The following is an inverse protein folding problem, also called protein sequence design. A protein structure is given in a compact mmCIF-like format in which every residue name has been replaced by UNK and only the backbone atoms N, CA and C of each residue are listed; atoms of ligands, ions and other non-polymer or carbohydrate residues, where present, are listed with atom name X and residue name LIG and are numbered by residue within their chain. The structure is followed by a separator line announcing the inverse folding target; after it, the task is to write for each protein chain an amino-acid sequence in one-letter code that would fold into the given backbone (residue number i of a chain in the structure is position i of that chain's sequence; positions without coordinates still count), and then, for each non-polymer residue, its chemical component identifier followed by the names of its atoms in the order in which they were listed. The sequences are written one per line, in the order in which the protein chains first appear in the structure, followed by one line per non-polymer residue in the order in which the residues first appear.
data_IF_659664229424
#
_entry.id   IF_659664229424
#
_cell.length_a   1.000
_cell.length_b   1.000
_cell.length_c   1.000
_cell.angle_alpha   90.00
_cell.angle_beta   90.00
_cell.angle_gamma   90.00
#
_symmetry.space_group_name_H-M   'P 1'
#
loop_
_entity.id
_entity.type
_entity.pdbx_description
1 polymer ?
#
# COMPACT_ATOMS: atom_id res chain seq x y z
N UNK A 1 -21.10 1.76 30.89
CA UNK A 1 -21.70 2.56 29.23
C UNK A 1 -20.42 1.71 28.26
N UNK A 2 -20.97 1.55 27.48
CA UNK A 2 -20.33 0.63 26.18
C UNK A 2 -19.63 2.17 25.08
N UNK A 3 -17.97 1.07 25.02
CA UNK A 3 -17.23 1.85 24.24
C UNK A 3 -17.56 1.83 22.67
N UNK A 4 -17.28 2.47 22.05
CA UNK A 4 -17.30 2.67 20.68
C UNK A 4 -16.10 2.77 20.21
N UNK A 5 -15.58 2.17 19.50
CA UNK A 5 -14.02 1.39 19.11
C UNK A 5 -14.51 2.19 17.64
N UNK A 6 -14.09 3.31 16.99
CA UNK A 6 -14.15 3.79 15.70
C UNK A 6 -12.71 3.55 14.71
N UNK A 7 -12.52 3.03 13.84
CA UNK A 7 -11.29 2.20 12.83
C UNK A 7 -11.07 3.18 11.91
N UNK A 8 -9.93 3.55 11.29
CA UNK A 8 -9.69 3.70 10.31
C UNK A 8 -10.31 2.99 9.11
N UNK A 9 -11.22 2.92 8.61
CA UNK A 9 -11.75 1.88 7.43
C UNK A 9 -10.77 1.72 5.89
N UNK A 10 -9.26 1.67 6.41
CA UNK A 10 -8.11 1.18 5.07
C UNK A 10 -7.41 0.38 6.51
N UNK A 11 -6.95 0.54 7.21
CA UNK A 11 -5.79 0.18 8.23
C UNK A 11 -5.99 -0.38 9.40
N UNK A 12 -7.74 -0.47 9.29
CA UNK A 12 -8.08 -0.66 10.65
C UNK A 12 -7.39 -0.13 12.10
N UNK A 13 -6.77 0.83 12.39
CA UNK A 13 -5.99 0.83 13.41
C UNK A 13 -7.17 2.23 14.19
N UNK A 14 -7.77 1.82 15.43
CA UNK A 14 -8.23 2.40 16.27
C UNK A 14 -7.96 4.16 16.20
N UNK A 15 -8.97 4.89 16.20
CA UNK A 15 -8.77 6.19 16.57
C UNK A 15 -8.37 6.84 18.10
N UNK A 16 -8.86 5.93 18.75
CA UNK A 16 -8.70 6.03 20.02
C UNK A 16 -6.93 5.66 20.66
N UNK A 17 -6.24 6.16 20.84
CA UNK A 17 -5.06 5.69 21.22
C UNK A 17 -5.13 6.83 22.36
N UNK A 18 -5.54 5.65 23.66
CA UNK A 18 -5.82 6.68 24.83
C UNK A 18 -4.39 7.45 25.30
N UNK A 19 -4.52 8.73 25.61
CA UNK A 19 -3.31 9.43 26.67
C UNK A 19 -3.01 8.79 28.09
N UNK A 20 -1.90 8.28 28.10
CA UNK A 20 -1.08 7.88 29.44
C UNK A 20 -1.99 7.98 30.39
N UNK A 21 -3.06 8.92 31.04
CA UNK A 21 -3.55 9.32 32.66
C UNK A 21 -4.91 8.94 32.48
N UNK A 22 -5.81 8.00 31.69
CA UNK A 22 -6.78 7.33 31.83
C UNK A 22 -6.77 6.04 31.78
N UNK A 23 -6.70 5.64 33.12
CA UNK A 23 -7.44 4.04 33.44
C UNK A 23 -7.28 2.84 32.76
N UNK A 24 -6.21 2.49 32.82
CA UNK A 24 -5.77 0.96 32.38
C UNK A 24 -4.55 0.99 33.44
N UNK A 25 -4.56 -0.21 33.90
CA UNK A 25 -3.52 -0.78 35.22
C UNK A 25 -2.26 -0.40 34.28
N UNK A 26 -1.17 0.11 35.07
CA UNK A 26 0.33 0.20 34.61
C UNK A 26 0.90 -0.72 34.01
N UNK A 27 0.70 -1.98 33.94
CA UNK A 27 0.87 -3.13 33.41
C UNK A 27 0.34 -3.05 31.58
N UNK A 28 -0.66 -2.17 31.08
CA UNK A 28 -0.93 -2.32 29.79
C UNK A 28 -1.10 -0.87 29.30
N UNK A 29 0.10 -0.18 30.15
CA UNK A 29 0.10 0.92 29.68
C UNK A 29 1.25 1.36 28.41
N UNK A 30 0.87 1.12 27.19
CA UNK A 30 1.10 0.83 25.59
C UNK A 30 1.05 2.15 24.78
N UNK A 31 0.52 3.26 25.78
CA UNK A 31 0.66 4.95 25.18
C UNK A 31 1.85 5.46 26.55
N UNK A 32 2.82 4.36 27.04
CA UNK A 32 3.66 5.26 27.56
C UNK A 32 4.17 6.39 27.08
N UNK A 33 4.09 6.58 25.62
CA UNK A 33 4.98 7.34 24.82
C UNK A 33 3.65 8.28 24.59
N UNK A 34 3.27 9.82 24.95
CA UNK A 34 2.10 10.43 23.76
C UNK A 34 2.67 10.02 22.24
N UNK A 35 1.31 9.20 21.67
CA UNK A 35 1.58 9.56 20.42
C UNK A 35 2.09 10.87 18.94
N UNK A 36 1.93 12.00 20.24
CA UNK A 36 2.22 13.04 19.71
C UNK A 36 4.11 13.15 19.93
N UNK A 37 4.27 12.76 20.67
CA UNK A 37 5.62 12.45 21.35
C UNK A 37 6.65 11.74 20.16
N UNK A 38 6.09 10.37 20.00
CA UNK A 38 6.40 8.96 18.99
C UNK A 38 6.58 9.91 18.44
N UNK A 39 7.53 10.64 17.01
CA UNK A 39 7.25 10.46 15.16
C UNK A 39 6.83 9.57 14.70
N UNK A 40 6.64 8.19 15.20
CA UNK A 40 6.69 7.31 14.33
C UNK A 40 5.32 6.65 14.23
N UNK A 41 4.52 7.34 15.12
CA UNK A 41 3.12 7.10 15.40
C UNK A 41 2.44 8.48 15.07
N UNK A 42 2.67 9.58 15.19
CA UNK A 42 1.61 10.64 14.54
C UNK A 42 0.79 10.88 13.73
N UNK A 43 1.31 9.91 13.06
CA UNK A 43 0.29 9.44 11.60
C UNK A 43 -0.90 9.06 11.82
N UNK A 44 -1.00 8.33 13.17
CA UNK A 44 -2.40 7.74 13.67
C UNK A 44 -3.48 8.50 14.03
N UNK A 45 -2.65 10.69 14.40
CA UNK A 45 -3.52 11.06 14.77
C UNK A 45 -4.24 12.20 13.30
N UNK A 46 -3.23 11.82 12.42
CA UNK A 46 -3.61 12.39 11.25
C UNK A 46 -4.95 11.65 10.46
N UNK A 47 -5.92 12.28 11.02
CA UNK A 47 -7.51 11.54 10.35
C UNK A 47 -7.80 12.46 9.24
N UNK A 48 -8.45 12.18 8.48
CA UNK A 48 -9.78 12.95 7.31
C UNK A 48 -10.77 11.90 6.96
N UNK A 49 -11.80 12.82 6.48
CA UNK A 49 -13.44 12.22 6.05
C UNK A 49 -13.31 12.16 4.98
N UNK A 50 -13.97 11.11 4.12
CA UNK A 50 -13.72 10.20 2.67
C UNK A 50 -15.44 10.49 2.45
N UNK A 51 -16.27 10.75 1.42
CA UNK A 51 -17.20 11.12 1.63
C UNK A 51 -18.01 11.94 0.31
N UNK A 52 -19.60 11.65 -0.09
CA UNK A 52 -19.92 12.47 -0.86
C UNK A 52 -20.57 13.37 -0.30
N UNK A 53 -19.64 14.48 -1.33
CA UNK A 53 -20.58 16.38 -1.05
C UNK A 53 -22.16 16.62 -0.42
N UNK A 54 -22.70 15.47 -2.07
CA UNK A 54 -24.09 15.61 -1.86
C UNK A 54 -24.69 15.29 -0.39
N UNK A 55 -24.25 14.64 0.79
CA UNK A 55 -24.82 14.06 2.20
C UNK A 55 -24.15 14.56 2.89
N UNK A 56 -22.65 15.67 3.15
CA UNK A 56 -22.21 16.51 4.21
C UNK A 56 -23.04 17.33 5.40
N UNK A 57 -24.25 17.56 4.97
CA UNK A 57 -25.00 18.42 5.30
C UNK A 57 -25.88 17.58 6.32
N UNK A 58 -25.89 16.22 5.91
CA UNK A 58 -27.01 14.89 6.17
C UNK A 58 -26.15 14.42 7.67
N UNK A 59 -25.07 14.25 7.64
CA UNK A 59 -24.11 13.57 8.31
C UNK A 59 -23.85 15.23 9.60
N UNK A 60 -24.01 16.41 9.45
CA UNK A 60 -23.52 16.99 10.47
C UNK A 60 -24.92 17.78 11.61
N UNK A 61 -24.40 17.84 13.00
CA UNK A 61 -25.06 18.72 13.29
C UNK A 61 -25.26 19.98 13.26
N UNK A 62 -26.28 20.79 13.57
CA UNK A 62 -26.62 22.08 13.44
C UNK A 62 -25.65 22.96 14.53
N UNK A 63 -25.28 23.85 14.15
CA UNK A 63 -25.59 24.73 12.54
C UNK A 63 -24.42 24.35 11.86
N UNK A 64 -25.12 24.09 10.34
CA UNK A 64 -24.20 23.31 9.25
C UNK A 64 -23.18 24.52 8.45
N UNK A 65 -21.77 24.10 8.51
CA UNK A 65 -20.51 24.87 7.90
C UNK A 65 -19.86 24.00 6.83
N UNK A 66 -20.15 24.11 5.81
CA UNK A 66 -19.68 23.80 4.38
C UNK A 66 -18.33 22.98 4.71
N UNK A 67 -17.22 22.54 4.95
CA UNK A 67 -15.90 22.15 5.43
C UNK A 67 -15.20 22.57 3.79
N UNK A 68 -14.24 22.65 3.69
CA UNK A 68 -13.01 22.66 3.09
C UNK A 68 -13.02 21.48 2.56
N UNK A 69 -13.26 21.31 0.81
CA UNK A 69 -12.94 20.03 -0.35
C UNK A 69 -11.65 19.83 -0.42
N UNK A 70 -10.95 19.03 -0.11
CA UNK A 70 -9.47 19.01 -0.60
C UNK A 70 -9.70 18.40 -2.08
N UNK A 71 -10.63 17.13 -1.82
CA UNK A 71 -10.96 16.39 -3.74
C UNK A 71 -11.16 17.06 -4.40
N UNK A 72 -10.09 16.74 -5.52
CA UNK A 72 -10.35 17.40 -7.36
C UNK A 72 -11.39 16.68 -7.87
N UNK A 73 -11.90 15.67 -7.78
CA UNK A 73 -12.27 14.77 -8.11
C UNK A 73 -14.15 15.09 -7.81
N UNK A 74 -15.15 15.13 -9.14
CA UNK A 74 -16.14 15.76 -8.88
C UNK A 74 -17.35 14.71 -8.27
N UNK A 75 -18.06 15.68 -7.24
CA UNK A 75 -18.89 14.99 -6.36
C UNK A 75 -18.23 14.34 -4.91
N UNK A 76 -16.98 13.98 -4.87
CA UNK A 76 -16.13 13.62 -3.74
C UNK A 76 -15.97 14.43 -2.93
N UNK A 77 -15.62 13.88 -1.79
CA UNK A 77 -15.35 14.77 -0.81
C UNK A 77 -14.29 13.97 0.32
N UNK A 78 -13.12 15.40 0.31
CA UNK A 78 -12.12 14.94 1.17
C UNK A 78 -11.87 16.02 2.59
N UNK A 79 -11.77 15.78 3.44
CA UNK A 79 -12.13 16.89 4.91
C UNK A 79 -10.49 17.51 4.72
N UNK A 80 -10.28 18.36 5.39
CA UNK A 80 -9.12 18.64 6.07
C UNK A 80 -8.75 18.12 7.16
N UNK A 81 -7.88 17.97 7.99
CA UNK A 81 -7.61 17.20 9.27
C UNK A 81 -9.04 17.43 9.84
N UNK A 82 -9.09 16.33 10.50
CA UNK A 82 -10.09 15.94 11.39
C UNK A 82 -10.08 15.50 12.96
N UNK A 83 -10.43 16.40 13.93
CA UNK A 83 -10.18 15.81 15.19
C UNK A 83 -11.59 14.71 15.69
N UNK A 84 -10.91 13.82 16.71
CA UNK A 84 -12.25 12.55 17.00
C UNK A 84 -11.29 12.61 18.96
N UNK A 85 -12.67 12.28 19.43
CA UNK A 85 -12.46 12.16 20.69
C UNK A 85 -13.18 10.73 21.34
N UNK A 86 -12.85 9.99 21.97
CA UNK A 86 -13.12 8.83 22.46
C UNK A 86 -14.83 9.03 23.07
N UNK A 87 -15.10 10.21 23.51
CA UNK A 87 -16.29 10.76 24.58
C UNK A 87 -17.40 10.96 22.84
N UNK A 88 -16.92 10.82 22.14
CA UNK A 88 -17.59 11.44 20.21
C UNK A 88 -18.62 10.47 20.07
N UNK A 89 -18.43 9.10 19.84
CA UNK A 89 -18.59 8.09 19.54
C UNK A 89 -18.50 8.00 18.40
N UNK A 90 -19.38 8.42 17.24
CA UNK A 90 -19.53 8.00 16.09
C UNK A 90 -19.07 9.35 14.99
N UNK A 91 -19.20 10.60 15.81
CA UNK A 91 -18.78 11.99 15.67
C UNK A 91 -17.47 12.76 15.38
N UNK A 92 -17.08 12.70 14.55
CA UNK A 92 -15.22 13.68 13.87
C UNK A 92 -15.97 14.85 13.94
N UNK A 93 -15.40 15.87 14.26
CA UNK A 93 -14.77 17.19 14.34
C UNK A 93 -14.31 17.46 13.60
N UNK A 94 -14.69 18.66 12.59
CA UNK A 94 -14.08 19.24 11.75
C UNK A 94 -14.72 20.79 11.51
N UNK A 95 -13.79 21.72 11.11
CA UNK A 95 -14.05 22.99 10.91
C UNK A 95 -15.57 23.95 12.06
N UNK A 96 -15.89 24.10 12.70
CA UNK A 96 -16.85 24.36 13.26
C UNK A 96 -18.23 23.65 13.53
N UNK A 97 -18.49 22.13 13.10
CA UNK A 97 -19.07 21.26 13.41
C UNK A 97 -18.37 19.74 13.44
N UNK A 98 -19.77 19.03 13.96
CA UNK A 98 -19.25 17.75 14.41
C UNK A 98 -20.11 16.77 12.71
N UNK A 99 -19.38 15.70 12.44
CA UNK A 99 -20.31 14.91 11.11
C UNK A 99 -19.88 13.26 11.97
N UNK A 100 -21.18 12.72 11.76
CA UNK A 100 -21.38 11.44 11.88
C UNK A 100 -20.93 10.74 10.91
N UNK A 101 -20.19 10.19 11.08
CA UNK A 101 -19.38 8.66 10.17
C UNK A 101 -20.30 7.47 10.29
N UNK A 102 -19.31 6.55 9.45
CA UNK A 102 -20.58 5.31 9.60
C UNK A 102 -21.84 5.10 9.42
N UNK A 103 -22.24 5.99 8.87
CA UNK A 103 -24.03 5.94 9.05
C UNK A 103 -24.46 5.98 7.33
N UNK A 104 -25.19 5.54 7.19
CA UNK A 104 -25.74 5.54 5.81
C UNK A 104 -26.95 6.88 5.99
N UNK A 105 -26.73 7.71 5.11
CA UNK A 105 -27.88 8.66 4.88
C UNK A 105 -29.14 7.74 4.35
N UNK A 106 -30.56 7.77 4.14
CA UNK A 106 -31.37 6.82 4.34
C UNK A 106 -31.74 6.89 2.68
N UNK A 107 -32.03 8.44 2.20
CA UNK A 107 -32.04 8.53 0.51
C UNK A 107 -30.93 8.46 -0.39
N UNK A 108 -29.80 8.32 -0.08
CA UNK A 108 -28.71 8.69 -0.81
C UNK A 108 -27.90 7.34 -0.85
N UNK A 109 -27.94 6.54 0.43
CA UNK A 109 -27.32 5.41 0.89
C UNK A 109 -25.27 5.86 0.83
N UNK A 110 -24.98 6.98 0.87
CA UNK A 110 -24.08 7.73 0.54
C UNK A 110 -23.11 7.10 2.20
N UNK A 111 -22.34 7.43 3.05
CA UNK A 111 -21.60 7.02 3.89
C UNK A 111 -20.84 8.18 3.63
N UNK A 112 -19.80 9.04 5.12
CA UNK A 112 -18.96 9.18 5.79
C UNK A 112 -17.66 8.39 6.37
N UNK A 113 -16.65 8.22 5.89
CA UNK A 113 -15.89 7.39 6.09
C UNK A 113 -14.68 7.56 7.01
N UNK A 114 -14.49 7.50 8.06
CA UNK A 114 -12.92 8.17 8.99
C UNK A 114 -11.68 7.20 8.18
N UNK A 115 -10.41 7.83 8.18
CA UNK A 115 -9.46 7.64 7.62
C UNK A 115 -7.91 8.04 7.87
N UNK A 116 -6.88 7.45 8.24
CA UNK A 116 -5.86 7.74 8.29
C UNK A 116 -5.07 8.68 6.86
N UNK A 117 -4.91 9.97 6.98
CA UNK A 117 -4.28 11.02 5.85
C UNK A 117 -2.82 9.94 5.15
N UNK A 118 -2.39 8.92 5.66
CA UNK A 118 -1.32 8.30 5.23
C UNK A 118 -2.32 7.00 4.81
N UNK A 119 -2.98 6.66 4.96
CA UNK A 119 -4.12 5.32 3.99
C UNK A 119 -4.28 6.22 3.03
N UNK A 120 -4.69 7.20 2.85
CA UNK A 120 -5.56 7.92 2.00
C UNK A 120 -4.04 7.89 0.35
N UNK A 121 -2.57 8.72 1.48
CA UNK A 121 -1.96 8.46 0.40
C UNK A 121 -1.41 7.33 -0.26
N UNK A 122 -1.30 6.64 0.17
CA UNK A 122 -0.85 5.07 -0.20
C UNK A 122 -2.08 4.93 -1.56
N UNK A 123 -3.22 4.97 -0.93
CA UNK A 123 -4.53 4.75 -2.11
C UNK A 123 -3.92 5.68 -3.29
N UNK A 124 -4.02 6.49 -2.93
CA UNK A 124 -3.10 7.22 -4.23
C UNK A 124 -2.43 6.52 -5.05
N UNK A 125 -1.09 6.64 -4.32
CA UNK A 125 -0.05 5.89 -5.05
C UNK A 125 -0.40 4.62 -5.82
N UNK A 126 -1.35 3.57 -5.05
CA UNK A 126 -2.26 2.59 -6.10
C UNK A 126 -2.36 2.84 -7.09
N UNK A 127 -3.44 3.48 -7.20
CA UNK A 127 -4.26 4.54 -8.25
C UNK A 127 -3.14 5.09 -9.29
N UNK A 128 -2.26 5.41 -8.78
CA UNK A 128 -1.32 6.29 -9.97
C UNK A 128 -0.04 5.42 -10.43
N UNK A 129 -0.26 3.93 -9.37
CA UNK A 129 1.02 2.66 -9.88
C UNK A 129 -0.43 2.19 -11.01
N UNK A 130 -1.65 1.93 -10.55
CA UNK A 130 -2.69 1.05 -11.99
C UNK A 130 -2.71 1.77 -12.54
N UNK A 131 -3.04 3.26 -12.96
CA UNK A 131 -3.48 3.77 -13.90
C UNK A 131 -1.82 3.96 -15.14
N UNK A 132 -0.77 3.76 -14.50
CA UNK A 132 0.68 3.48 -15.33
C UNK A 132 0.38 1.78 -15.97
N UNK A 133 -0.19 1.12 -15.49
CA UNK A 133 -0.10 -0.77 -15.97
C UNK A 133 -1.11 -0.49 -17.18
N UNK A 134 -2.05 0.24 -17.02
CA UNK A 134 -3.40 0.45 -18.31
C UNK A 134 -3.97 1.31 -18.82
N UNK A 135 -2.79 1.95 -19.88
CA UNK A 135 -3.20 2.89 -20.25
C UNK A 135 -4.31 2.75 -21.36
N UNK A 136 -4.61 1.90 -21.81
CA UNK A 136 -5.39 1.01 -23.02
C UNK A 136 -6.58 0.59 -22.90
N UNK A 137 -7.32 0.16 -22.02
CA UNK A 137 -8.18 -0.13 -21.19
C UNK A 137 -8.74 0.40 -19.78
N UNK A 138 -10.17 1.34 -20.81
CA UNK A 138 -11.31 2.18 -19.86
C UNK A 138 -10.78 3.22 -19.12
N UNK A 139 -11.24 3.92 -18.34
CA UNK A 139 -11.14 4.95 -17.61
C UNK A 139 -10.45 4.59 -16.17
N UNK A 140 -8.77 4.62 -15.76
CA UNK A 140 -8.41 4.69 -14.89
C UNK A 140 -9.14 4.83 -13.68
N UNK A 141 -9.15 3.85 -12.81
CA UNK A 141 -9.57 3.53 -11.22
C UNK A 141 -9.32 5.41 -10.88
N UNK A 142 -9.99 5.54 -10.14
CA UNK A 142 -9.76 7.22 -9.08
C UNK A 142 -10.51 6.83 -7.39
N UNK A 143 -11.00 7.37 -7.07
CA UNK A 143 -10.85 7.99 -5.95
C UNK A 143 -12.15 7.69 -5.60
N UNK A 144 -13.06 8.19 -6.54
CA UNK A 144 -14.41 7.88 -6.75
C UNK A 144 -14.86 6.18 -6.45
N UNK A 145 -13.99 5.54 -7.30
CA UNK A 145 -14.54 4.22 -7.29
C UNK A 145 -14.18 3.62 -6.07
N UNK A 146 -12.97 3.78 -5.45
CA UNK A 146 -12.60 3.55 -3.86
C UNK A 146 -13.83 3.72 -3.36
N UNK A 147 -14.17 4.94 -3.35
CA UNK A 147 -15.60 5.16 -2.32
C UNK A 147 -16.69 4.41 -2.43
N UNK A 148 -17.22 4.17 -3.68
CA UNK A 148 -17.58 3.00 -4.37
C UNK A 148 -17.74 1.73 -3.50
N UNK A 149 -16.53 1.45 -3.60
CA UNK A 149 -15.98 0.12 -3.03
C UNK A 149 -16.86 -0.08 -1.48
N UNK A 150 -16.13 1.21 -0.80
CA UNK A 150 -16.18 1.06 0.22
C UNK A 150 -17.74 1.27 1.00
N UNK A 151 -18.40 1.78 0.07
CA UNK A 151 -19.99 2.23 0.09
C UNK A 151 -20.69 0.50 0.07
N UNK A 152 -20.17 -0.23 -0.82
CA UNK A 152 -20.74 -1.34 -1.23
C UNK A 152 -20.67 -2.52 -0.17
N UNK A 153 -19.12 -2.43 0.72
CA UNK A 153 -18.50 -2.98 1.56
C UNK A 153 -19.52 -2.90 2.52
N UNK A 154 -19.34 -1.56 3.06
CA UNK A 154 -20.08 -1.39 4.47
C UNK A 154 -21.80 -2.28 4.43
N UNK A 155 -22.59 -2.25 3.25
CA UNK A 155 -23.60 -2.80 2.98
C UNK A 155 -23.52 -3.98 3.42
N UNK A 156 -22.96 -4.84 2.59
CA UNK A 156 -22.26 -6.12 2.96
C UNK A 156 -22.09 -6.26 4.36
N UNK A 157 -21.29 -6.01 5.06
CA UNK A 157 -21.15 -5.95 6.45
C UNK A 157 -22.14 -5.72 7.35
N UNK A 158 -23.26 -4.55 6.69
CA UNK A 158 -24.51 -4.31 7.57
C UNK A 158 -25.30 -5.73 7.96
N UNK A 159 -25.59 -6.19 6.53
CA UNK A 159 -26.28 -7.10 6.49
C UNK A 159 -25.65 -8.44 7.09
N UNK A 160 -24.59 -8.93 6.49
CA UNK A 160 -23.88 -9.97 7.65
C UNK A 160 -24.21 -9.96 8.65
N UNK A 161 -23.84 -8.97 9.53
CA UNK A 161 -24.47 -8.50 10.79
C UNK A 161 -25.83 -8.45 11.23
N UNK A 162 -26.98 -7.98 10.55
CA UNK A 162 -27.80 -8.34 10.80
C UNK A 162 -28.56 -9.88 10.61
N UNK A 163 -27.55 -10.58 10.21
CA UNK A 163 -28.02 -11.74 9.50
C UNK A 163 -27.68 -13.08 10.88
N UNK A 164 -26.29 -12.32 11.40
CA UNK A 164 -25.71 -12.86 12.86
C UNK A 164 -26.47 -12.84 13.86
N UNK A 165 -27.09 -11.63 14.15
CA UNK A 165 -27.69 -11.04 15.26
C UNK A 165 -29.22 -11.75 15.14
N UNK A 166 -30.08 -12.40 13.69
CA UNK A 166 -30.89 -12.88 13.88
C UNK A 166 -30.85 -14.32 14.06
N UNK A 167 -30.12 -14.76 13.96
CA UNK A 167 -29.29 -16.29 14.12
C UNK A 167 -29.24 -16.25 15.60
N UNK A 168 -28.34 -15.78 16.13
CA UNK A 168 -28.06 -16.21 17.72
C UNK A 168 -29.08 -15.39 18.33
N UNK A 169 -30.38 -15.09 18.42
CA UNK A 169 -31.31 -14.18 18.86
C UNK A 169 -30.82 -13.06 19.84
N UNK A 170 -29.53 -12.61 19.56
CA UNK A 170 -29.02 -11.61 20.30
C UNK A 170 -29.91 -10.35 20.12
N UNK A 171 -30.52 -10.03 21.27
CA UNK A 171 -31.67 -8.62 20.74
C UNK A 171 -30.51 -7.67 21.70
N UNK A 172 -29.62 -7.33 22.32
CA UNK A 172 -28.84 -6.58 22.53
C UNK A 172 -28.52 -6.10 21.79
N UNK A 173 -28.55 -4.29 22.38
CA UNK A 173 -28.10 -3.63 21.13
C UNK A 173 -26.90 -3.49 20.15
N UNK A 174 -26.93 -3.65 19.30
CA UNK A 174 -26.27 -3.70 17.97
C UNK A 174 -24.35 -2.67 18.02
N UNK A 175 -25.27 -1.92 19.16
CA UNK A 175 -24.31 -0.69 19.27
C UNK A 175 -22.53 -1.04 20.00
N UNK A 176 -22.79 -2.19 20.19
CA UNK A 176 -21.49 -2.69 20.91
C UNK A 176 -20.59 -3.35 19.24
N UNK A 177 -21.34 -3.39 18.37
CA UNK A 177 -20.59 -3.68 17.15
C UNK A 177 -19.37 -2.81 16.65
N UNK A 178 -18.09 -2.13 17.22
CA UNK A 178 -17.02 -1.92 16.40
C UNK A 178 -17.53 -1.75 14.79
N UNK A 179 -17.54 -0.46 14.75
CA UNK A 179 -17.66 0.12 13.69
C UNK A 179 -16.23 -0.06 12.51
N UNK A 180 -16.77 -0.47 11.91
CA UNK A 180 -15.56 -0.66 10.73
C UNK A 180 -16.04 -1.79 9.68
N UNK A 181 -15.02 -1.82 8.73
CA UNK A 181 -14.92 -2.44 7.14
C UNK A 181 -14.25 -3.75 7.51
N UNK A 182 -14.83 -4.78 7.47
CA UNK A 182 -14.33 -6.24 7.70
C UNK A 182 -14.53 -6.64 5.82
N UNK A 183 -13.05 -7.02 5.40
CA UNK A 183 -12.72 -7.57 4.18
C UNK A 183 -12.28 -9.04 4.51
N UNK A 184 -12.48 -9.87 3.28
CA UNK A 184 -12.54 -11.08 3.87
C UNK A 184 -10.57 -12.01 3.76
N UNK A 185 -9.47 -11.16 3.85
CA UNK A 185 -8.17 -11.31 3.26
C UNK A 185 -7.51 -11.20 4.67
N UNK A 186 -8.04 -11.07 5.86
CA UNK A 186 -7.57 -11.07 6.93
C UNK A 186 -6.75 -9.81 7.40
N UNK A 187 -5.64 -9.78 6.35
CA UNK A 187 -4.81 -8.65 6.76
C UNK A 187 -5.71 -7.57 7.22
N UNK A 188 -6.65 -7.13 7.73
CA UNK A 188 -7.43 -6.11 8.68
C UNK A 188 -6.62 -6.44 10.39
N UNK A 189 -5.71 -7.37 10.55
CA UNK A 189 -5.49 -7.97 11.60
C UNK A 189 -4.85 -6.51 12.45
N UNK A 190 -5.07 -5.47 12.56
CA UNK A 190 -5.31 -4.29 13.62
C UNK A 190 -6.67 -4.58 14.61
N UNK A 191 -7.83 -5.04 14.10
CA UNK A 191 -9.06 -4.68 14.61
C UNK A 191 -9.15 -6.14 15.20
N UNK A 192 -8.70 -7.28 14.74
CA UNK A 192 -9.12 -8.76 15.08
C UNK A 192 -7.39 -8.92 16.36
N UNK A 193 -7.38 -7.79 16.67
CA UNK A 193 -6.06 -8.32 17.78
C UNK A 193 -5.89 -6.68 18.36
N UNK A 194 -6.91 -5.74 18.44
CA UNK A 194 -7.57 -4.64 19.72
C UNK A 194 -8.83 -5.24 19.82
N UNK A 195 -9.15 -6.31 19.66
CA UNK A 195 -10.95 -6.45 20.15
C UNK A 195 -11.19 -8.05 21.01
N UNK A 196 -10.09 -8.87 21.14
CA UNK A 196 -9.73 -9.99 21.82
C UNK A 196 -8.09 -9.31 22.66
N UNK A 197 -8.84 -10.39 24.15
CA UNK A 197 -7.63 -10.36 24.94
C UNK A 197 -6.62 -10.83 24.36
N UNK A 198 -5.88 -10.81 23.10
CA UNK A 198 -4.65 -11.29 22.20
C UNK A 198 -3.50 -10.27 22.26
N UNK A 199 -3.81 -9.05 23.50
CA UNK A 199 -2.97 -8.59 23.99
C UNK A 199 -1.69 -9.56 24.68
N UNK A 200 -1.60 -10.66 25.08
CA UNK A 200 -0.93 -12.01 25.80
C UNK A 200 0.10 -12.40 24.59
N UNK A 201 0.87 -11.89 24.13
CA UNK A 201 2.27 -12.63 23.61
C UNK A 201 1.65 -14.40 24.10
N UNK A 202 0.91 -15.21 23.80
CA UNK A 202 1.54 -16.62 23.90
C UNK A 202 2.12 -17.09 23.83
N UNK A 203 3.37 -16.29 22.89
CA UNK A 203 4.74 -16.91 22.89
C UNK A 203 5.56 -15.40 23.36
N UNK A 204 6.44 -16.38 25.13
CA UNK A 204 7.51 -15.62 25.52
C UNK A 204 8.88 -15.01 24.87
N UNK A 205 9.23 -15.21 23.70
CA UNK A 205 9.76 -14.67 22.50
C UNK A 205 9.84 -14.56 21.77
N UNK A 206 8.23 -13.96 20.91
CA UNK A 206 8.49 -13.46 19.86
C UNK A 206 7.90 -12.00 20.29
N UNK A 207 8.72 -10.62 19.82
CA UNK A 207 9.22 -9.59 19.66
C UNK A 207 7.92 -9.10 19.43
N UNK A 208 6.92 -8.64 20.35
CA UNK A 208 5.96 -7.77 20.47
C UNK A 208 5.19 -7.54 18.99
N UNK A 209 4.42 -7.83 18.35
CA UNK A 209 4.45 -8.78 17.09
C UNK A 209 3.08 -7.49 16.45
N UNK A 210 2.28 -7.13 17.19
CA UNK A 210 1.36 -5.54 17.06
C UNK A 210 2.33 -4.23 16.83
N UNK A 211 3.43 -3.92 17.35
CA UNK A 211 3.85 -2.42 17.65
C UNK A 211 4.06 -1.84 16.11
N UNK A 212 4.27 -2.87 14.93
CA UNK A 212 4.27 -2.74 13.49
C UNK A 212 3.32 -1.91 13.03
N UNK A 213 1.87 -2.60 13.81
CA UNK A 213 0.68 -1.88 12.61
C UNK A 213 0.51 -0.50 13.19
N UNK A 214 1.47 0.20 13.84
CA UNK A 214 1.16 1.40 14.98
C UNK A 214 2.67 2.46 13.66
N UNK A 215 3.78 1.51 13.20
CA UNK A 215 4.56 2.29 12.75
C UNK A 215 4.12 3.32 11.32
N UNK A 216 4.88 4.28 11.72
CA UNK A 216 4.88 5.19 10.48
C UNK A 216 5.04 4.95 8.74
N UNK A 217 3.85 4.14 8.00
CA UNK A 217 3.92 3.36 6.98
C UNK A 217 4.31 4.10 5.40
N UNK A 218 5.12 5.79 5.97
CA UNK A 218 5.37 6.51 4.85
C UNK A 218 6.51 7.03 5.02
N UNK A 219 7.24 7.72 6.18
CA UNK A 219 8.74 8.25 6.63
C UNK A 219 9.10 6.96 7.45
N UNK A 220 9.63 5.80 6.09
CA UNK A 220 10.63 4.36 6.78
C UNK A 220 11.66 5.29 7.09
N UNK A 221 12.66 5.47 8.04
CA UNK A 221 13.53 6.49 8.38
C UNK A 221 14.63 4.78 7.89
N UNK A 222 14.62 3.61 8.51
CA UNK A 222 15.59 2.51 8.06
C UNK A 222 15.16 1.95 6.86
N UNK A 223 14.73 2.40 6.66
CA UNK A 223 14.88 1.42 4.49
C UNK A 223 15.75 1.70 4.02
N UNK A 224 16.63 2.30 3.96
CA UNK A 224 18.26 2.61 3.38
C UNK A 224 18.58 1.53 3.69
N UNK A 225 19.27 1.43 5.26
CA UNK A 225 19.82 0.70 5.94
C UNK A 225 19.71 -1.28 5.21
N UNK A 226 17.99 -1.27 5.60
CA UNK A 226 17.27 -2.39 5.30
C UNK A 226 17.41 -2.94 3.93
N UNK A 227 17.47 -2.00 2.43
CA UNK A 227 17.88 -2.14 1.05
C UNK A 227 19.38 -2.68 0.95
N UNK A 228 20.37 -1.50 1.46
CA UNK A 228 21.66 -2.33 1.86
C UNK A 228 22.27 -3.53 2.30
N UNK A 229 21.29 -3.63 3.55
CA UNK A 229 21.37 -5.13 4.14
C UNK A 229 21.41 -6.32 2.99
N UNK A 230 19.90 -6.18 2.59
CA UNK A 230 19.14 -7.03 1.30
C UNK A 230 20.70 -7.12 -0.17
N UNK A 231 21.42 -6.52 -0.22
CA UNK A 231 22.61 -6.39 -1.14
C UNK A 231 23.88 -6.93 -0.59
N UNK A 232 23.83 -7.01 0.40
CA UNK A 232 25.42 -7.69 1.61
C UNK A 232 24.92 -8.97 1.80
N UNK A 233 23.48 -9.57 1.61
CA UNK A 233 22.99 -11.62 1.62
C UNK A 233 23.63 -12.19 0.55
N UNK A 234 23.90 -11.15 -0.50
CA UNK A 234 23.69 -11.98 -2.08
C UNK A 234 25.49 -12.15 -2.10
N UNK A 235 25.65 -13.05 -2.38
CA UNK A 235 27.24 -13.45 -2.70
C UNK A 235 26.98 -12.98 -4.16
N UNK A 236 27.97 -11.85 -4.51
CA UNK A 236 28.74 -12.17 -6.18
C UNK A 236 28.20 -13.33 -6.85
N UNK A 237 27.62 -14.30 -7.35
CA UNK A 237 27.80 -15.34 -8.08
C UNK A 237 28.88 -14.64 -8.48
N UNK A 238 29.97 -15.38 -8.25
CA UNK A 238 31.83 -14.93 -8.89
C UNK A 238 31.75 -15.52 -9.96
N UNK A 239 31.60 -15.00 -11.68
CA UNK A 239 32.53 -15.23 -12.55
C UNK A 239 31.37 -16.50 -13.27
N UNK A 240 30.17 -16.82 -13.36
CA UNK A 240 29.64 -16.85 -14.53
C UNK A 240 29.66 -15.12 -15.29
N UNK A 241 30.64 -15.11 -16.04
CA UNK A 241 30.38 -13.79 -17.62
C UNK A 241 29.91 -15.14 -17.86
N UNK A 242 28.41 -14.98 -18.34
CA UNK A 242 27.93 -15.46 -19.17
C UNK A 242 28.67 -14.01 -20.65
N UNK A 243 29.76 -14.57 -21.03
CA UNK A 243 29.96 -14.97 -22.30
C UNK A 243 28.75 -15.51 -23.35
N UNK A 244 27.72 -14.09 -23.40
CA UNK A 244 27.78 -14.45 -24.96
C UNK A 244 28.53 -14.51 -25.69
N UNK A 245 29.16 -15.89 -25.94
CA UNK A 245 29.76 -15.58 -27.40
C UNK A 245 29.14 -14.68 -28.59
N UNK A 246 29.51 -13.75 -29.44
CA UNK A 246 29.12 -13.29 -30.44
C UNK A 246 29.15 -14.51 -31.16
N UNK A 247 27.91 -15.44 -31.47
CA UNK A 247 28.51 -16.30 -32.95
C UNK A 247 28.34 -15.56 -34.26
N UNK A 248 29.14 -14.78 -34.66
CA UNK A 248 28.67 -13.95 -35.62
C UNK A 248 29.47 -15.32 -36.94
N UNK A 249 27.88 -16.04 -36.82
CA UNK A 249 28.23 -16.56 -38.86
C UNK A 249 27.35 -15.89 -39.40
N UNK A 250 28.19 -15.10 -40.54
CA UNK A 250 28.03 -14.45 -41.34
C UNK A 250 27.25 -15.52 -42.51
N UNK A 251 26.38 -16.21 -42.60
CA UNK A 251 25.89 -17.17 -43.51
C UNK A 251 24.50 -15.83 -43.89
N UNK A 252 24.72 -15.69 -45.50
CA UNK A 252 24.13 -14.75 -46.29
C UNK A 252 22.98 -15.97 -46.74
N UNK A 253 22.13 -15.48 -45.98
CA UNK A 253 20.55 -15.97 -46.93
C UNK A 253 20.62 -15.57 -48.34
N UNK A 254 20.43 -16.70 -49.21
CA UNK A 254 19.99 -16.16 -50.80
C UNK A 254 18.21 -16.13 -50.73
N UNK A 255 18.46 -14.87 -51.07
CA UNK A 255 16.98 -13.74 -51.82
C UNK A 255 16.15 -15.25 -52.28
N UNK A 256 14.97 -15.04 -51.43
CA UNK A 256 13.60 -15.60 -52.18
C UNK A 256 13.02 -16.06 -50.76
N UNK A 257 12.24 -14.87 -49.99
CA UNK A 257 11.36 -15.17 -49.02
C UNK A 257 11.06 -13.56 -49.20
N UNK A 258 9.06 -13.54 -49.27
CA UNK A 258 8.89 -12.04 -48.94
C UNK A 258 8.97 -11.49 -47.63
N UNK A 259 10.04 -10.49 -47.71
CA UNK A 259 10.27 -9.53 -46.38
C UNK A 259 9.20 -9.06 -45.88
N UNK A 260 8.28 -9.56 -45.34
CA UNK A 260 7.55 -8.89 -43.74
C UNK A 260 9.04 -8.21 -42.85
N UNK A 261 9.37 -7.75 -42.74
CA UNK A 261 10.94 -7.12 -41.77
C UNK A 261 10.06 -7.45 -40.05
N UNK A 262 10.34 -9.06 -39.69
CA UNK A 262 10.07 -9.11 -38.26
C UNK A 262 10.62 -8.50 -37.32
N UNK A 263 10.06 -8.04 -36.23
CA UNK A 263 10.68 -7.52 -35.13
C UNK A 263 12.12 -7.92 -34.56
N UNK A 264 11.99 -9.61 -34.71
CA UNK A 264 13.05 -10.22 -34.37
C UNK A 264 14.51 -10.63 -35.40
N UNK A 265 14.28 -9.65 -36.53
CA UNK A 265 14.82 -9.04 -37.76
C UNK A 265 15.75 -8.19 -37.63
N UNK A 266 15.15 -7.10 -36.96
CA UNK A 266 16.15 -5.56 -36.48
C UNK A 266 17.25 -5.42 -35.97
N UNK A 267 18.09 -5.01 -36.57
CA UNK A 267 20.03 -4.78 -35.56
C UNK A 267 19.44 -4.43 -33.83
N UNK A 268 20.41 -4.94 -33.64
CA UNK A 268 20.04 -4.89 -31.61
C UNK A 268 19.91 -3.63 -31.18
N UNK A 269 20.70 -2.70 -32.09
CA UNK A 269 20.23 -1.44 -31.13
C UNK A 269 18.93 -0.81 -31.79
N UNK A 270 18.78 -1.12 -32.45
CA UNK A 270 16.98 -0.28 -32.82
C UNK A 270 15.92 -1.18 -32.13
N UNK A 271 16.24 -2.90 -31.60
CA UNK A 271 15.30 -3.22 -30.49
C UNK A 271 15.76 -3.00 -29.34
N UNK A 272 16.88 -2.26 -28.75
CA UNK A 272 17.19 -1.84 -27.46
C UNK A 272 16.51 -0.72 -27.22
N UNK A 273 16.65 0.67 -28.66
CA UNK A 273 15.71 1.91 -28.70
C UNK A 273 14.70 1.42 -28.27
N UNK A 274 13.65 0.63 -29.19
CA UNK A 274 12.15 0.32 -28.93
C UNK A 274 12.30 -0.13 -27.66
N UNK A 275 12.81 -1.06 -26.72
CA UNK A 275 12.63 -1.81 -25.29
C UNK A 275 12.35 -0.38 -24.89
N UNK A 276 13.58 0.45 -24.82
CA UNK A 276 13.50 1.72 -23.93
C UNK A 276 12.57 2.57 -23.89
N UNK A 277 11.71 2.26 -24.93
CA UNK A 277 10.34 3.10 -24.98
C UNK A 277 9.38 2.45 -24.13
N UNK A 278 9.19 1.45 -24.03
CA UNK A 278 8.64 0.18 -23.81
C UNK A 278 8.01 -0.08 -22.32
N UNK A 279 6.58 -0.05 -21.62
CA UNK A 279 6.99 -0.04 -20.14
C UNK A 279 7.08 -1.34 -19.81
N UNK A 280 7.87 -1.42 -18.44
CA UNK A 280 8.04 -2.68 -17.80
C UNK A 280 7.65 -4.05 -18.42
N UNK A 281 5.85 -4.15 -18.36
CA UNK A 281 5.07 -5.09 -18.56
C UNK A 281 5.18 -5.46 -20.00
N UNK A 282 4.97 -4.53 -21.00
CA UNK A 282 5.06 -4.65 -22.32
C UNK A 282 6.75 -5.26 -22.93
N UNK A 283 7.92 -5.12 -22.14
CA UNK A 283 8.96 -5.50 -22.80
C UNK A 283 9.34 -6.98 -21.63
N UNK A 284 8.33 -7.19 -21.10
CA UNK A 284 8.54 -8.70 -20.06
C UNK A 284 7.28 -9.24 -21.20
N UNK A 285 6.68 -8.92 -21.59
CA UNK A 285 5.70 -9.27 -22.66
C UNK A 285 6.41 -9.80 -23.93
N UNK A 286 6.82 -8.59 -24.44
CA UNK A 286 7.56 -8.91 -25.58
C UNK A 286 8.80 -10.14 -25.78
N UNK A 287 8.96 -10.02 -24.73
CA UNK A 287 10.13 -11.27 -24.35
C UNK A 287 9.81 -12.40 -24.55
N UNK A 288 8.57 -12.98 -24.15
CA UNK A 288 7.91 -14.09 -24.09
C UNK A 288 7.33 -14.51 -25.25
N UNK A 289 7.13 -13.57 -26.18
CA UNK A 289 6.78 -13.72 -27.77
C UNK A 289 7.33 -14.99 -28.17
N UNK A 290 8.67 -14.79 -28.01
CA UNK A 290 9.55 -15.69 -28.94
C UNK A 290 11.18 -15.83 -28.20
N UNK A 291 11.80 -16.97 -28.39
CA UNK A 291 12.90 -17.53 -28.53
C UNK A 291 14.09 -16.60 -28.32
N UNK A 292 13.44 -15.65 -30.18
CA UNK A 292 14.52 -14.85 -30.44
C UNK A 292 14.45 -13.57 -29.85
N UNK A 293 13.58 -13.21 -29.09
CA UNK A 293 13.48 -11.83 -28.88
C UNK A 293 13.53 -12.11 -27.48
N UNK A 294 13.28 -13.39 -26.52
CA UNK A 294 13.82 -13.40 -25.43
C UNK A 294 15.72 -13.43 -25.03
N UNK A 295 16.13 -13.68 -26.32
CA UNK A 295 17.68 -13.97 -25.99
C UNK A 295 18.21 -12.51 -26.34
N UNK A 296 17.68 -11.59 -27.47
CA UNK A 296 17.97 -10.16 -27.69
C UNK A 296 17.63 -9.37 -27.13
N UNK A 297 16.52 -9.46 -26.03
CA UNK A 297 16.02 -8.28 -25.00
C UNK A 297 16.73 -8.78 -23.69
N UNK A 298 18.24 -7.87 -23.58
CA UNK A 298 18.73 -8.76 -22.27
C UNK A 298 17.71 -7.70 -21.22
N UNK A 299 17.74 -8.30 -19.91
CA UNK A 299 17.23 -7.74 -18.78
C UNK A 299 18.12 -7.49 -18.07
N UNK A 300 19.59 -6.68 -18.04
CA UNK A 300 20.41 -6.64 -17.34
C UNK A 300 20.36 -6.12 -15.94
N UNK A 301 21.57 -5.56 -14.83
CA UNK A 301 21.54 -4.87 -13.84
C UNK A 301 20.89 -3.72 -13.71
N UNK A 302 20.95 -2.60 -14.77
CA UNK A 302 20.31 -1.76 -15.43
C UNK A 302 19.39 -0.88 -15.37
N UNK A 303 18.55 -2.58 -15.72
CA UNK A 303 17.05 -2.47 -16.62
C UNK A 303 16.47 -2.67 -15.23
N UNK A 304 16.74 -3.79 -14.42
CA UNK A 304 16.01 -3.84 -12.64
C UNK A 304 15.84 -2.66 -12.16
N UNK A 305 17.52 -2.03 -11.99
CA UNK A 305 17.74 -0.75 -11.15
C UNK A 305 16.57 -0.01 -11.82
N UNK A 306 16.43 0.81 -13.13
CA UNK A 306 15.97 1.35 -13.71
C UNK A 306 14.56 1.75 -13.21
N UNK A 307 14.12 -0.25 -13.31
CA UNK A 307 12.66 -0.53 -13.05
C UNK A 307 11.94 -0.14 -11.43
N UNK A 308 12.74 -0.66 -10.90
CA UNK A 308 12.82 -0.32 -9.02
C UNK A 308 12.74 1.05 -8.47
N UNK A 309 13.88 1.73 -9.45
CA UNK A 309 13.75 3.33 -8.98
C UNK A 309 12.63 3.85 -10.00
N UNK A 310 12.55 3.73 -10.61
CA UNK A 310 11.03 3.99 -11.14
C UNK A 310 9.70 3.67 -10.74
N UNK A 311 9.69 3.09 -9.63
CA UNK A 311 8.23 2.28 -8.76
C UNK A 311 7.88 1.44 -9.92
N UNK A 312 7.90 0.63 -10.89
CA UNK A 312 7.11 -0.06 -11.66
C UNK A 312 7.45 -1.43 -11.28
N UNK A 313 8.62 -2.33 -10.82
CA UNK A 313 8.07 -3.70 -10.09
C UNK A 313 7.43 -3.43 -8.85
N UNK A 314 8.19 -2.55 -7.73
CA UNK A 314 8.18 -2.51 -6.19
C UNK A 314 7.72 -1.26 -5.66
N UNK A 315 6.04 -1.29 -6.37
CA UNK A 315 5.30 0.16 -6.31
C UNK A 315 5.09 0.81 -5.08
N UNK A 316 5.47 -0.42 -3.88
CA UNK A 316 4.83 0.26 -2.66
C UNK A 316 6.16 0.18 -1.75
N UNK A 317 7.55 0.84 -2.69
CA UNK A 317 8.48 1.11 -2.06
C UNK A 317 9.27 2.50 -3.27
N UNK A 318 8.22 3.55 -3.31
CA UNK A 318 8.31 4.68 -4.32
C UNK A 318 9.10 5.85 -3.62
N UNK A 319 9.88 5.39 -2.23
CA UNK A 319 10.97 6.62 -1.50
C UNK A 319 12.11 6.00 -1.40
N UNK A 320 12.62 4.92 -2.69
CA UNK A 320 13.93 4.62 -2.68
C UNK A 320 14.18 5.60 -3.81
N UNK A 321 15.14 6.83 -2.74
CA UNK A 321 15.74 7.68 -3.22
C UNK A 321 16.93 6.90 -4.40
N UNK A 322 17.91 8.19 -4.52
CA UNK A 322 19.10 7.56 -4.89
C UNK A 322 19.80 6.62 -3.94
N UNK A 323 19.67 5.12 -4.03
CA UNK A 323 20.32 4.23 -3.80
C UNK A 323 22.03 4.25 -3.64
N UNK A 324 21.95 5.13 -4.62
CA UNK A 324 23.49 5.39 -4.76
C UNK A 324 23.95 5.94 -3.54
N UNK A 325 23.15 6.69 -2.81
CA UNK A 325 23.74 7.30 -1.60
C UNK A 325 23.55 6.35 -0.45
N UNK A 326 23.02 5.26 -0.07
CA UNK A 326 23.17 4.00 0.52
C UNK A 326 23.76 3.53 0.55
N UNK A 327 24.88 3.03 0.07
CA UNK A 327 26.07 2.67 0.25
C UNK A 327 26.86 3.93 0.68
N UNK A 328 27.05 3.54 2.21
CA UNK A 328 27.45 4.09 2.83
C UNK A 328 29.39 4.16 2.30
N UNK A 329 29.87 3.44 1.37
CA UNK A 329 31.27 3.39 1.44
C UNK A 329 31.29 4.21 -0.04
N UNK A 330 32.12 5.26 0.45
CA UNK A 330 33.09 6.29 -0.64
C UNK A 330 33.61 5.42 -1.65
N UNK A 331 32.80 5.10 -2.61
CA UNK A 331 33.40 4.32 -3.68
C UNK A 331 33.16 5.76 -4.66
N UNK A 332 34.05 6.06 -4.67
CA UNK A 332 34.50 7.10 -6.55
C UNK A 332 33.46 6.25 -7.65
N UNK A 333 32.03 7.09 -7.66
CA UNK A 333 31.60 6.44 -8.95
C UNK A 333 32.43 6.45 -10.64
N UNK A 334 32.60 5.62 -10.55
CA UNK A 334 33.22 4.50 -11.68
C UNK A 334 32.12 3.83 -12.38
N UNK A 335 31.99 3.79 -13.65
CA UNK A 335 31.18 2.89 -14.24
C UNK A 335 30.92 1.56 -14.06
N UNK A 336 32.09 1.11 -13.24
CA UNK A 336 32.56 0.12 -12.72
C UNK A 336 32.12 -0.26 -11.51
N UNK A 337 31.11 0.60 -11.06
CA UNK A 337 30.42 0.38 -9.41
C UNK A 337 29.26 -0.27 -9.76
N UNK A 338 28.57 -0.20 -10.48
CA UNK A 338 27.13 -0.16 -11.19
C UNK A 338 26.89 -1.46 -11.33
N UNK A 339 27.59 -2.35 -11.84
CA UNK A 339 27.93 -3.79 -11.54
C UNK A 339 27.70 -4.70 -10.55
N UNK A 340 28.21 -4.10 -10.11
CA UNK A 340 28.42 -5.13 -8.53
C UNK A 340 27.35 -5.31 -7.61
N UNK A 341 26.19 -4.41 -7.70
CA UNK A 341 24.99 -4.82 -6.97
C UNK A 341 23.93 -5.89 -7.99
N UNK A 342 23.65 -6.89 -7.34
CA UNK A 342 22.20 -7.59 -8.31
C UNK A 342 21.01 -7.31 -7.58
N UNK A 343 20.56 -6.15 -8.49
CA UNK A 343 19.84 -5.16 -8.66
C UNK A 343 18.35 -6.38 -9.11
N UNK A 344 18.60 -7.39 -10.20
CA UNK A 344 17.54 -8.21 -10.13
C UNK A 344 17.57 -9.70 -8.87
N UNK A 345 18.40 -9.26 -8.18
CA UNK A 345 18.01 -10.32 -6.38
C UNK A 345 17.18 -8.99 -5.64
N UNK A 346 17.86 -8.37 -5.84
CA UNK A 346 17.17 -7.05 -4.66
C UNK A 346 15.54 -7.41 -5.60
N UNK A 347 15.09 -6.45 -6.38
CA UNK A 347 13.79 -6.62 -7.19
C UNK A 347 12.88 -7.55 -6.48
N UNK A 348 13.32 -9.23 -6.79
CA UNK A 348 12.80 -10.45 -6.53
C UNK A 348 12.53 -10.80 -5.30
N UNK A 349 13.78 -9.95 -4.15
CA UNK A 349 13.11 -9.80 -2.67
C UNK A 349 11.93 -8.99 -2.21
N UNK A 350 12.15 -7.12 -2.84
CA UNK A 350 10.87 -6.66 -2.58
C UNK A 350 9.80 -6.71 -2.88
N UNK A 351 9.83 -7.43 -4.63
CA UNK A 351 8.42 -7.58 -4.98
C UNK A 351 7.54 -8.70 -4.44
N UNK A 352 8.02 -9.64 -3.26
CA UNK A 352 7.27 -10.70 -2.01
C UNK A 352 6.69 -10.00 -0.86
N UNK A 353 5.49 -9.25 -1.59
CA UNK A 353 5.15 -8.15 0.13
C UNK A 353 4.95 -8.85 0.80
N UNK A 354 4.26 -10.35 0.49
CA UNK A 354 3.73 -11.12 1.71
C UNK A 354 4.65 -11.83 2.67
N UNK A 355 5.98 -11.76 2.21
CA UNK A 355 7.37 -12.09 3.28
C UNK A 355 7.50 -11.45 4.07
N UNK A 356 7.75 -10.10 3.36
CA UNK A 356 7.84 -8.33 4.24
C UNK A 356 6.87 -8.79 5.39
N UNK A 357 5.79 -8.62 5.07
CA UNK A 357 4.18 -8.65 6.11
C UNK A 357 4.35 -9.82 6.82
N UNK A 358 5.01 -11.10 6.66
CA UNK A 358 5.08 -12.05 7.66
C UNK A 358 6.45 -11.95 8.37
N UNK A 359 7.16 -11.34 7.57
CA UNK A 359 8.98 -11.77 8.38
C UNK A 359 9.74 -12.81 7.87
N UNK A 360 10.19 -13.14 6.89
CA UNK A 360 10.73 -14.48 6.45
C UNK A 360 12.23 -13.89 6.64
N UNK A 361 12.39 -15.52 7.18
CA UNK A 361 13.60 -15.89 7.79
C UNK A 361 15.17 -15.46 7.04
N UNK A 362 14.63 -15.85 5.52
CA UNK A 362 15.52 -15.59 4.45
C UNK A 362 15.62 -13.93 4.08
N UNK A 363 15.56 -13.17 4.64
CA UNK A 363 16.00 -11.73 4.64
C UNK A 363 15.96 -10.95 5.90
N UNK A 364 16.83 -9.78 5.78
CA UNK A 364 16.90 -9.14 7.52
C UNK A 364 15.39 -8.67 7.61
N UNK A 365 15.26 -8.28 9.00
CA UNK A 365 14.42 -7.99 9.75
C UNK A 365 13.62 -6.93 9.43
N UNK A 366 12.47 -6.73 8.30
CA UNK A 366 11.93 -5.81 7.80
C UNK A 366 11.70 -4.52 8.50
N UNK A 367 11.94 -3.24 8.16
CA UNK A 367 11.65 -1.81 9.06
C UNK A 367 9.91 -2.07 9.54
N UNK A 368 9.40 -1.70 10.54
CA UNK A 368 8.24 -1.64 11.45
C UNK A 368 7.10 -0.95 10.10
N UNK A 369 7.70 0.10 10.08
CA UNK A 369 6.63 0.75 8.76
C UNK A 369 6.81 0.56 7.73
N UNK A 370 7.94 -0.37 7.03
CA UNK A 370 7.89 -0.96 5.50
C UNK A 370 6.64 -1.99 5.58
N UNK A 371 7.05 -2.93 6.89
CA UNK A 371 6.19 -3.71 7.08
C UNK A 371 4.87 -3.28 7.11
N UNK A 372 3.96 -2.42 7.48
CA UNK A 372 3.16 -1.67 7.76
C UNK A 372 2.67 -0.83 6.53
N UNK A 373 3.41 -0.60 5.45
CA UNK A 373 3.23 0.14 4.58
C UNK A 373 3.09 -0.99 3.39
N UNK A 374 3.69 -2.34 3.17
CA UNK A 374 3.30 -3.22 2.47
C UNK A 374 1.54 -4.11 3.10
N UNK A 375 1.30 -4.16 4.41
CA UNK A 375 -0.07 -4.50 4.36
C UNK A 375 -0.99 -3.63 3.93
N UNK A 376 -0.65 -2.02 3.93
CA UNK A 376 -1.87 -0.84 3.63
C UNK A 376 -2.27 -1.11 1.99
N UNK A 377 -0.93 -1.08 1.99
CA UNK A 377 -1.01 -1.09 -0.23
C UNK A 377 -1.79 -2.35 0.33
N UNK A 378 -1.83 -3.43 0.05
CA UNK A 378 -1.94 -4.70 -0.04
C UNK A 378 -3.87 -4.52 0.34
N UNK A 379 -4.15 -4.01 1.40
CA UNK A 379 -5.52 -3.50 1.59
C UNK A 379 -6.42 -2.61 0.15
N UNK A 380 -5.47 -1.38 0.66
CA UNK A 380 -5.42 -0.48 -0.76
C UNK A 380 -5.63 -1.11 -2.15
N UNK A 381 -4.83 -2.05 -2.72
CA UNK A 381 -4.66 -2.46 -3.94
C UNK A 381 -6.02 -3.14 -4.40
N UNK A 382 -6.48 -4.18 -3.14
CA UNK A 382 -7.91 -5.01 -2.75
C UNK A 382 -9.06 -3.94 -2.99
N UNK A 383 -9.08 -2.80 -2.65
CA UNK A 383 -10.33 -1.88 -2.48
C UNK A 383 -10.00 -1.59 -4.34
N UNK A 384 -8.43 -0.65 -4.71
CA UNK A 384 -8.80 -0.88 -5.94
C UNK A 384 -9.43 -1.86 -7.29
N UNK A 385 -9.10 -2.87 -6.65
CA UNK A 385 -9.13 -4.02 -7.82
C UNK A 385 -11.12 -4.69 -7.69
N UNK A 386 -11.38 -4.40 -6.58
CA UNK A 386 -12.90 -4.99 -6.44
C UNK A 386 -13.98 -3.73 -6.84
N UNK A 387 -12.83 -2.43 -7.14
CA UNK A 387 -14.34 -1.30 -7.84
C UNK A 387 -13.98 -1.55 -9.39
N UNK A 388 -13.30 -2.47 -9.99
CA UNK A 388 -13.36 -3.08 -11.18
C UNK A 388 -14.62 -3.51 -11.54
N UNK A 389 -14.64 -4.74 -11.10
CA UNK A 389 -15.52 -5.76 -10.89
C UNK A 389 -17.06 -5.36 -11.10
#
# INVERSE_FOLDING_TARGET
MGFSFVYCVVCGCPFDIPPHDDVFDEEHNWASDNPLEDETKQWLCKIRLLGATSSLEKFTTPPFRMPRNLSTTPGLFVSDFADWAFTEGLYFRLVGGSYRVLSSAEDTSDILFPLHDYCLTIIQHVLTWRARLSPESGSPPNLTSVYKTLCAQFVVNGQGKARIAKERAFHGSTDYMEYGLEFGHGYYGARKFWASEGWETTKANEPVSWQWYCNDPINVQSLPDFVSALFAEEPSESGHLEFVEPNVSLEIPSLKATLCPSLECLPREILDLVVSFLPTASTLRLRICSKTLMSRIVLDQQFWRKQLLGGCVAPHIWDLGDVDRCSNTPVVLTHETLGRHNWRGLVRKLTRRDQIIKGDDSMPSPPWGLRNRCRIWSLATHLVTSSES
#
